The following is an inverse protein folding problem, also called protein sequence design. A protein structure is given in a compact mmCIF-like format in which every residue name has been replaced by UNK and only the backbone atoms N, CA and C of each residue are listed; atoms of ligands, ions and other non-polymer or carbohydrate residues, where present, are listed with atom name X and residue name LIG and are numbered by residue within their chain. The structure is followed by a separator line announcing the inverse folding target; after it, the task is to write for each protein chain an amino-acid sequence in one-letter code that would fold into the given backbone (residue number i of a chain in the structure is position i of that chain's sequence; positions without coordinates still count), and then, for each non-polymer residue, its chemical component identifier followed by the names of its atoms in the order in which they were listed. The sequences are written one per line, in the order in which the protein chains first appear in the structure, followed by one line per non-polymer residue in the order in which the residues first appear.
data_IF_927396345065
#
_entry.id   IF_927396345065
#
_cell.length_a   1.000
_cell.length_b   1.000
_cell.length_c   1.000
_cell.angle_alpha   90.00
_cell.angle_beta   90.00
_cell.angle_gamma   90.00
#
_symmetry.space_group_name_H-M   'P 1'
#
loop_
_entity.id
_entity.type
_entity.pdbx_description
1 polymer ?
#
# COMPACT_ATOMS: atom_id res chain seq x y z
N UNK A 1 -8.84 50.39 47.86
CA UNK A 1 -8.98 50.51 48.77
C UNK A 1 -10.40 49.97 49.10
N UNK A 2 -10.86 48.82 49.35
CA UNK A 2 -10.39 48.46 51.15
C UNK A 2 -10.31 46.73 50.83
N UNK A 3 -9.43 46.31 52.06
CA UNK A 3 -9.20 45.16 52.20
C UNK A 3 -10.51 44.29 53.43
N UNK A 4 -11.05 43.39 52.90
CA UNK A 4 -12.01 42.86 54.55
C UNK A 4 -11.15 41.25 54.48
N UNK A 5 -10.76 40.56 55.46
CA UNK A 5 -10.84 39.17 56.12
C UNK A 5 -10.67 38.90 57.22
N UNK A 6 -10.93 38.05 57.76
CA UNK A 6 -11.94 37.05 57.68
C UNK A 6 -12.60 36.85 59.30
N UNK A 7 -13.37 35.44 59.62
CA UNK A 7 -12.78 34.48 60.53
C UNK A 7 -13.65 33.08 60.59
N UNK A 8 -12.70 32.25 60.24
CA UNK A 8 -13.17 30.65 61.03
C UNK A 8 -13.67 29.70 60.19
N UNK A 9 -13.59 28.40 59.47
CA UNK A 9 -12.92 27.44 60.45
C UNK A 9 -12.41 26.12 59.77
N UNK A 10 -10.90 25.98 60.33
CA UNK A 10 -10.48 24.53 60.02
C UNK A 10 -11.64 23.61 60.30
N UNK A 11 -12.11 22.60 59.49
CA UNK A 11 -11.75 21.24 60.23
C UNK A 11 -11.59 20.16 58.23
N UNK A 12 -10.38 19.27 59.24
CA UNK A 12 -10.09 18.27 58.42
C UNK A 12 -11.46 17.21 58.22
N UNK A 13 -10.65 16.32 56.96
CA UNK A 13 -10.72 14.66 56.79
C UNK A 13 -12.40 13.93 56.38
N UNK A 14 -12.09 13.52 55.66
CA UNK A 14 -12.20 12.38 55.05
C UNK A 14 -13.71 11.65 54.59
N UNK A 15 -13.75 10.54 53.16
CA UNK A 15 -14.64 9.72 53.21
C UNK A 15 -15.58 10.38 51.91
N UNK A 16 -15.75 10.34 50.80
CA UNK A 16 -15.46 8.85 50.24
C UNK A 16 -16.44 8.70 49.14
N UNK A 17 -16.10 8.78 48.05
CA UNK A 17 -16.81 7.86 46.56
C UNK A 17 -16.23 8.45 45.33
N UNK A 18 -15.20 8.08 44.81
CA UNK A 18 -14.99 7.30 43.71
C UNK A 18 -15.32 6.55 43.28
N UNK A 19 -16.09 7.24 42.17
CA UNK A 19 -16.59 6.05 41.03
C UNK A 19 -15.48 5.30 40.24
N UNK A 20 -14.83 4.27 40.81
CA UNK A 20 -13.50 3.40 40.14
C UNK A 20 -14.87 3.19 38.75
N UNK A 21 -14.63 3.18 37.97
CA UNK A 21 -15.20 2.67 36.16
C UNK A 21 -13.98 2.26 35.73
N UNK A 22 -13.94 0.83 36.31
CA UNK A 22 -12.88 -0.41 36.03
C UNK A 22 -13.54 -0.96 34.70
N UNK A 23 -12.90 -0.29 33.63
CA UNK A 23 -12.82 -0.79 32.35
C UNK A 23 -11.95 -1.55 32.49
N UNK A 24 -12.69 -3.20 31.74
CA UNK A 24 -11.88 -4.39 31.63
C UNK A 24 -10.66 -4.28 30.72
N UNK A 25 -9.74 -5.12 31.16
CA UNK A 25 -8.47 -5.44 29.98
C UNK A 25 -8.65 -5.49 29.06
N UNK A 26 -8.84 -4.33 27.89
CA UNK A 26 -8.16 -4.29 26.77
C UNK A 26 -6.69 -4.98 26.51
N UNK A 27 -6.98 -5.99 26.44
CA UNK A 27 -5.66 -7.24 25.78
C UNK A 27 -4.79 -6.57 25.04
N UNK A 28 -3.30 -6.29 25.48
CA UNK A 28 -2.20 -6.03 24.88
C UNK A 28 -2.58 -6.73 23.68
N UNK A 29 -3.21 -5.80 22.67
CA UNK A 29 -2.82 -5.56 21.00
C UNK A 29 -1.11 -4.71 20.78
N UNK A 30 -0.53 -4.86 21.35
CA UNK A 30 0.90 -4.11 20.58
C UNK A 30 0.06 -4.02 19.06
N UNK A 31 0.15 -2.84 18.55
CA UNK A 31 -0.11 -2.47 17.14
C UNK A 31 1.64 -3.33 16.86
N UNK A 32 1.55 -4.56 16.12
CA UNK A 32 2.65 -4.92 14.84
C UNK A 32 2.77 -3.68 14.34
N UNK A 33 3.50 -2.97 14.32
CA UNK A 33 4.02 -2.11 13.18
C UNK A 33 5.20 -2.72 12.64
N UNK A 34 4.31 -3.36 12.09
CA UNK A 34 4.99 -4.23 10.49
C UNK A 34 5.79 -2.95 10.09
N UNK A 35 7.25 -2.64 10.39
CA UNK A 35 8.43 -1.79 10.32
C UNK A 35 8.31 -2.14 8.74
N UNK A 36 7.57 -2.20 7.58
CA UNK A 36 8.25 -2.40 6.26
C UNK A 36 9.35 -1.47 6.31
N UNK A 37 10.39 -2.20 5.79
CA UNK A 37 11.83 -1.25 5.46
C UNK A 37 11.68 0.00 4.87
N UNK A 38 12.08 1.51 5.32
CA UNK A 38 11.57 2.18 4.14
C UNK A 38 12.26 2.21 2.46
N UNK A 39 13.50 0.98 2.56
CA UNK A 39 13.91 0.75 1.45
C UNK A 39 12.71 0.04 0.29
N UNK A 40 11.57 -0.50 1.08
CA UNK A 40 10.51 -1.83 0.01
C UNK A 40 9.39 -1.07 -0.51
N UNK A 41 9.46 0.91 -0.11
CA UNK A 41 8.57 1.64 -0.79
C UNK A 41 9.11 2.40 -1.70
N UNK A 42 10.20 2.76 -1.04
CA UNK A 42 11.11 3.40 -1.87
C UNK A 42 11.58 2.97 -3.47
N UNK A 43 11.51 1.35 -3.37
CA UNK A 43 11.15 0.20 -4.66
C UNK A 43 10.33 0.53 -5.43
N UNK A 44 9.01 0.58 -4.70
CA UNK A 44 7.76 0.33 -5.22
C UNK A 44 7.49 1.67 -5.98
N UNK A 45 7.70 2.94 -5.65
CA UNK A 45 7.80 4.18 -6.25
C UNK A 45 9.01 4.63 -7.15
N UNK A 46 9.73 4.04 -7.06
CA UNK A 46 10.81 3.58 -7.94
C UNK A 46 10.09 3.08 -9.85
N UNK A 47 9.84 1.91 -9.30
CA UNK A 47 9.03 1.08 -10.03
C UNK A 47 7.80 1.85 -10.95
N UNK A 48 7.03 2.12 -10.09
CA UNK A 48 5.84 3.06 -10.95
C UNK A 48 6.41 4.11 -11.73
N UNK A 49 7.65 4.80 -11.74
CA UNK A 49 8.41 5.84 -12.48
C UNK A 49 9.04 5.40 -13.35
N UNK A 50 9.64 4.40 -13.10
CA UNK A 50 10.21 3.69 -14.09
C UNK A 50 9.31 3.10 -15.22
N UNK A 51 7.74 2.36 -14.92
CA UNK A 51 7.12 2.47 -15.42
C UNK A 51 6.06 3.24 -16.16
N UNK A 52 5.93 4.29 -15.38
CA UNK A 52 5.29 5.50 -16.37
C UNK A 52 6.28 6.26 -17.01
N UNK A 53 7.20 5.90 -16.68
CA UNK A 53 8.93 6.80 -17.89
C UNK A 53 9.16 6.13 -19.35
N UNK A 54 8.11 4.71 -18.88
CA UNK A 54 8.79 3.74 -20.27
C UNK A 54 7.97 4.46 -21.73
N UNK A 55 8.34 4.29 -22.74
CA UNK A 55 7.81 4.46 -24.01
C UNK A 55 7.20 2.99 -24.58
N UNK A 56 7.96 2.27 -24.28
CA UNK A 56 7.12 0.77 -24.74
C UNK A 56 6.09 0.44 -23.75
N UNK A 57 4.72 -0.10 -24.20
CA UNK A 57 3.69 -0.32 -24.01
C UNK A 57 3.75 -1.58 -22.47
N UNK A 58 5.32 -2.45 -22.71
CA UNK A 58 5.55 -3.34 -21.64
C UNK A 58 6.97 -3.37 -21.13
N UNK A 59 7.40 -3.80 -20.30
CA UNK A 59 8.68 -3.90 -19.38
C UNK A 59 8.26 -5.44 -18.87
N UNK A 60 9.53 -5.87 -19.09
CA UNK A 60 9.62 -7.17 -18.63
C UNK A 60 10.53 -7.06 -16.97
N UNK A 61 10.35 -7.68 -16.15
CA UNK A 61 10.93 -7.98 -14.45
C UNK A 61 12.26 -7.73 -14.89
N UNK A 62 13.32 -8.20 -16.10
CA UNK A 62 14.61 -8.38 -15.41
C UNK A 62 15.35 -6.77 -16.22
N UNK A 63 14.66 -6.21 -17.17
CA UNK A 63 14.88 -5.37 -17.50
C UNK A 63 15.04 -3.92 -16.91
N UNK A 64 13.75 -4.22 -15.90
CA UNK A 64 13.22 -3.20 -14.31
C UNK A 64 14.33 -3.36 -13.76
N UNK A 65 14.67 -4.80 -13.25
CA UNK A 65 15.92 -5.09 -12.08
C UNK A 65 16.92 -4.61 -12.70
N UNK A 66 17.50 -4.53 -13.80
CA UNK A 66 18.61 -3.90 -14.36
C UNK A 66 18.40 -2.49 -14.32
N UNK A 67 17.54 -2.06 -14.89
CA UNK A 67 17.29 -0.83 -14.65
C UNK A 67 17.48 -0.03 -13.59
N UNK A 68 16.94 -0.51 -11.92
CA UNK A 68 17.03 -0.21 -11.14
C UNK A 68 17.90 -0.41 -10.29
N UNK A 69 19.18 -1.34 -10.52
CA UNK A 69 20.04 -2.08 -10.16
C UNK A 69 19.59 -3.06 -8.73
N UNK A 70 18.22 -3.26 -8.74
CA UNK A 70 18.21 -4.63 -8.24
C UNK A 70 18.17 -5.93 -8.51
N UNK A 71 17.40 -6.87 -7.41
CA UNK A 71 17.41 -8.03 -8.21
C UNK A 71 15.89 -8.40 -8.47
N UNK A 72 16.32 -9.31 -9.55
CA UNK A 72 14.67 -9.91 -10.13
C UNK A 72 13.47 -10.46 -9.15
N UNK A 73 13.98 -10.95 -8.19
CA UNK A 73 13.57 -11.33 -7.24
C UNK A 73 12.76 -10.45 -5.49
N UNK A 74 13.47 -9.13 -5.86
CA UNK A 74 13.05 -8.03 -5.20
C UNK A 74 12.12 -7.12 -6.14
N UNK A 75 12.22 -7.52 -7.51
CA UNK A 75 11.59 -6.94 -8.26
C UNK A 75 9.92 -7.52 -8.41
N UNK A 76 10.04 -8.60 -8.71
CA UNK A 76 8.66 -9.42 -8.33
C UNK A 76 8.37 -9.05 -7.06
N UNK A 77 8.78 -9.07 -6.49
CA UNK A 77 8.09 -8.87 -4.73
C UNK A 77 7.66 -7.92 -4.84
N UNK A 78 8.21 -6.35 -5.33
CA UNK A 78 7.97 -5.33 -4.91
C UNK A 78 6.33 -4.96 -6.07
N UNK A 79 6.61 -5.58 -7.25
CA UNK A 79 5.47 -6.01 -7.91
C UNK A 79 4.48 -6.48 -7.63
N UNK A 80 4.71 -7.26 -6.63
CA UNK A 80 3.69 -8.10 -6.39
C UNK A 80 2.77 -7.15 -5.46
N UNK A 81 3.80 -6.08 -4.45
CA UNK A 81 2.89 -5.62 -3.46
C UNK A 81 2.37 -4.27 -4.12
N UNK A 82 2.62 -3.93 -5.24
CA UNK A 82 1.79 -2.70 -6.11
C UNK A 82 0.45 -3.18 -6.58
N UNK A 83 0.17 -4.69 -6.38
CA UNK A 83 -1.13 -5.41 -6.91
C UNK A 83 -2.03 -4.79 -8.37
N UNK A 84 -2.82 -3.98 -7.42
CA UNK A 84 -3.79 -3.30 -8.66
C UNK A 84 -3.45 -2.58 -9.81
N UNK A 85 -2.11 -1.74 -9.38
CA UNK A 85 -1.51 -0.50 -10.24
C UNK A 85 -0.85 -1.13 -11.29
N UNK A 86 -0.20 -2.39 -10.73
CA UNK A 86 0.00 -2.84 -12.26
C UNK A 86 -0.21 -4.27 -13.01
N UNK A 87 -0.61 -4.15 -14.26
CA UNK A 87 -1.12 -5.36 -14.89
C UNK A 87 0.04 -6.06 -15.94
N UNK A 88 -0.30 -7.44 -16.56
CA UNK A 88 0.00 -8.15 -16.92
C UNK A 88 -0.85 -7.86 -18.72
N UNK A 89 -0.62 -8.41 -19.76
CA UNK A 89 -0.66 -8.36 -20.88
C UNK A 89 -2.14 -9.24 -21.14
N UNK A 90 -3.41 -8.78 -21.49
CA UNK A 90 -4.53 -9.28 -21.68
C UNK A 90 -3.99 -10.44 -22.88
N UNK A 91 -4.98 -11.76 -21.95
CA UNK A 91 -4.59 -13.48 -22.32
C UNK A 91 -2.73 -13.53 -22.47
N UNK A 92 -2.88 -13.25 -21.77
CA UNK A 92 -0.77 -13.67 -21.35
C UNK A 92 -0.49 -15.02 -21.67
N UNK A 93 0.45 -15.07 -22.73
CA UNK A 93 1.07 -16.51 -22.95
C UNK A 93 2.55 -16.76 -21.78
N UNK A 94 2.50 -17.71 -21.72
CA UNK A 94 3.27 -18.44 -20.75
C UNK A 94 4.79 -17.62 -20.95
N UNK A 95 5.09 -16.87 -22.12
CA UNK A 95 6.43 -16.51 -22.74
C UNK A 95 6.51 -14.62 -21.68
N UNK A 96 4.94 -14.18 -21.80
CA UNK A 96 4.60 -12.92 -21.16
C UNK A 96 4.05 -12.76 -20.19
N UNK A 97 4.70 -13.52 -19.14
CA UNK A 97 4.17 -13.90 -17.39
C UNK A 97 4.86 -12.38 -16.65
N UNK A 98 6.50 -12.30 -17.36
CA UNK A 98 6.62 -11.87 -16.48
C UNK A 98 6.77 -10.28 -17.22
N UNK A 99 5.81 -10.30 -17.72
CA UNK A 99 5.94 -8.21 -18.89
C UNK A 99 4.58 -7.63 -17.75
N UNK A 100 5.18 -6.42 -17.62
CA UNK A 100 4.15 -5.60 -16.46
C UNK A 100 4.47 -4.36 -17.25
N UNK A 101 3.13 -3.41 -17.08
CA UNK A 101 2.75 -1.89 -17.00
C UNK A 101 2.00 -1.64 -16.07
N UNK A 102 1.62 -0.44 -16.37
CA UNK A 102 0.78 0.38 -15.09
C UNK A 102 -0.75 0.28 -15.98
N UNK A 103 -1.47 -0.32 -14.65
CA UNK A 103 -2.96 -0.38 -15.18
C UNK A 103 -3.61 1.19 -15.72
N UNK A 104 -3.12 2.25 -15.17
CA UNK A 104 -3.50 3.61 -15.29
C UNK A 104 -3.60 3.90 -16.91
N UNK A 105 -1.99 2.91 -17.15
CA UNK A 105 -1.90 3.37 -18.65
C UNK A 105 -3.57 2.98 -19.96
N UNK A 106 -4.25 1.80 -19.07
CA UNK A 106 -5.64 1.32 -20.04
C UNK A 106 -4.77 0.20 -20.85
N UNK A 107 -5.96 -0.03 -21.55
CA UNK A 107 -5.44 -1.13 -23.05
C UNK A 107 -4.92 -0.77 -24.11
N UNK A 108 -3.59 -1.34 -24.51
CA UNK A 108 -3.19 -1.16 -25.86
C UNK A 108 -3.87 -1.35 -26.73
N UNK A 109 -4.37 -0.70 -27.89
CA UNK A 109 -4.84 -1.03 -29.44
C UNK A 109 -4.89 -2.77 -29.62
N UNK A 110 -3.51 -3.45 -29.49
CA UNK A 110 -3.34 -4.53 -29.87
C UNK A 110 -3.69 -5.92 -28.87
N UNK A 111 -4.21 -4.92 -27.63
CA UNK A 111 -5.22 -6.04 -27.11
C UNK A 111 -6.53 -5.46 -26.79
N UNK A 112 -7.03 -4.67 -27.18
CA UNK A 112 -8.42 -4.66 -27.73
C UNK A 112 -8.78 -5.34 -28.98
N UNK A 113 -7.92 -5.50 -29.74
CA UNK A 113 -7.54 -6.10 -30.71
C UNK A 113 -7.68 -7.62 -30.30
N UNK A 114 -7.27 -8.16 -29.78
CA UNK A 114 -6.91 -9.65 -29.31
C UNK A 114 -7.86 -9.95 -28.47
N UNK A 115 -8.60 -9.18 -27.62
CA UNK A 115 -10.05 -9.57 -26.68
C UNK A 115 -10.99 -9.58 -27.79
N UNK A 116 -11.27 -8.12 -28.92
CA UNK A 116 -12.79 -8.69 -30.15
C UNK A 116 -12.42 -9.62 -30.64
N UNK A 117 -11.40 -10.14 -31.00
CA UNK A 117 -10.88 -11.38 -31.90
C UNK A 117 -11.45 -12.72 -30.97
N UNK A 118 -11.04 -12.56 -30.18
CA UNK A 118 -10.99 -13.84 -29.42
C UNK A 118 -12.70 -13.98 -28.62
N UNK A 119 -13.60 -13.00 -28.81
CA UNK A 119 -15.19 -12.85 -29.00
C UNK A 119 -15.33 -13.66 -29.98
N UNK A 120 -14.92 -13.07 -31.42
CA UNK A 120 -15.28 -13.22 -32.74
C UNK A 120 -15.49 -15.04 -32.59
N UNK A 121 -13.90 -15.39 -32.42
CA UNK A 121 -13.85 -17.03 -32.27
C UNK A 121 -14.83 -17.82 -31.02
N UNK A 122 -15.36 -17.50 -30.49
CA UNK A 122 -16.30 -18.36 -29.36
C UNK A 122 -17.76 -18.30 -29.76
N UNK A 123 -18.44 -17.31 -30.79
CA UNK A 123 -19.75 -17.58 -31.70
C UNK A 123 -19.69 -18.00 -32.99
N UNK A 124 -18.64 -19.13 -33.22
CA UNK A 124 -18.49 -19.87 -34.08
C UNK A 124 -18.63 -21.21 -33.82
#
# INVERSE_FOLDING_TARGET
MIRHTPPGALRRRALGSGIVVELPEQSNSTPVIMTIPPTAYLLEDRLERALAASDTDWRTVDSLAGELGVSAAATREAIRRMGSKVRRPARTKKSEEDWYRLSSRGLTWQERLRILLAFASRTS
#
